data_IF_838491265241
#
_entry.id   IF_838491265241
#
_cell.length_a   1.000
_cell.length_b   1.000
_cell.length_c   1.000
_cell.angle_alpha   90.00
_cell.angle_beta   90.00
_cell.angle_gamma   90.00
#
_symmetry.space_group_name_H-M   'P 1'
#
loop_
_entity.id
_entity.type
_entity.pdbx_description
1 polymer ?
#
# COMPACT_ATOMS: atom_id res chain seq x y z
N UNK A 1 -9.99 23.90 1.00
CA UNK A 1 -9.40 23.39 0.33
C UNK A 1 -10.23 21.70 0.74
N UNK A 2 -9.96 20.58 -0.04
CA UNK A 2 -10.77 19.05 0.57
C UNK A 2 -9.81 18.51 1.09
N UNK A 3 -10.80 18.19 1.87
CA UNK A 3 -9.83 16.79 2.84
C UNK A 3 -10.05 15.39 2.27
N UNK A 4 -9.69 15.25 1.21
CA UNK A 4 -10.43 13.33 0.66
C UNK A 4 -9.23 12.76 0.51
N UNK A 5 -8.01 13.01 0.92
CA UNK A 5 -6.60 12.37 0.82
C UNK A 5 -6.47 12.06 1.98
N UNK A 6 -5.97 10.40 1.75
CA UNK A 6 -5.37 9.49 2.81
C UNK A 6 -4.22 9.06 2.67
N UNK A 7 -3.73 8.50 4.00
CA UNK A 7 -2.03 7.56 3.31
C UNK A 7 -2.30 5.96 3.81
N UNK A 8 -2.29 5.32 3.30
CA UNK A 8 -2.42 3.84 2.80
C UNK A 8 -0.82 2.95 3.01
N UNK A 9 -0.77 1.68 3.93
CA UNK A 9 -0.36 0.86 3.26
C UNK A 9 -0.02 -0.28 2.67
N UNK A 10 0.64 -1.04 1.45
CA UNK A 10 0.70 -2.67 1.57
C UNK A 10 1.44 -3.12 2.30
N UNK A 11 1.16 -4.22 2.86
CA UNK A 11 1.57 -5.22 3.88
C UNK A 11 1.84 -6.50 3.20
N UNK A 12 2.53 -7.50 3.16
CA UNK A 12 2.59 -8.65 2.54
C UNK A 12 2.41 -10.03 3.40
N UNK A 13 1.27 -10.69 2.91
CA UNK A 13 0.55 -11.37 3.98
C UNK A 13 1.59 -13.01 4.23
N UNK A 14 2.60 -12.71 3.16
CA UNK A 14 3.12 -14.24 3.22
C UNK A 14 4.34 -14.03 4.52
N UNK A 15 4.42 -12.76 5.02
CA UNK A 15 5.60 -12.75 5.95
C UNK A 15 5.12 -11.94 6.60
N UNK A 16 4.18 -12.43 8.24
CA UNK A 16 3.89 -12.49 9.07
C UNK A 16 5.01 -12.25 10.28
N UNK A 17 4.46 -11.36 11.40
CA UNK A 17 5.47 -10.82 12.41
C UNK A 17 5.16 -9.18 13.18
N UNK A 18 6.08 -8.64 13.55
CA UNK A 18 5.62 -7.95 14.18
C UNK A 18 6.82 -6.18 13.46
N UNK A 19 6.46 -5.72 12.68
CA UNK A 19 6.61 -4.72 12.22
C UNK A 19 6.38 -3.78 13.18
N UNK A 20 7.53 -2.85 13.49
CA UNK A 20 7.75 -1.49 14.08
C UNK A 20 7.84 -0.34 13.14
N UNK A 21 7.06 0.67 13.55
CA UNK A 21 7.73 1.70 12.17
C UNK A 21 6.85 3.29 12.68
N UNK A 22 7.64 4.24 13.78
CA UNK A 22 7.05 4.67 14.59
C UNK A 22 6.07 4.57 15.54
N UNK A 23 4.96 5.52 15.26
CA UNK A 23 4.01 4.59 16.49
C UNK A 23 2.94 3.65 16.15
N UNK A 24 3.46 2.83 14.82
CA UNK A 24 2.49 2.20 14.55
C UNK A 24 3.28 0.54 14.08
N UNK A 25 2.64 -0.23 14.70
CA UNK A 25 2.65 -1.97 14.34
C UNK A 25 2.07 -2.72 13.77
N UNK A 26 2.80 -3.18 12.92
CA UNK A 26 1.97 -3.79 11.65
C UNK A 26 2.13 -5.43 12.40
N UNK A 27 1.63 -6.39 11.69
CA UNK A 27 1.65 -7.55 11.33
C UNK A 27 2.14 -8.51 10.75
N UNK A 28 2.53 -7.87 9.48
CA UNK A 28 2.83 -8.23 8.19
C UNK A 28 3.79 -7.35 8.02
N UNK A 29 5.12 -7.62 7.12
CA UNK A 29 6.23 -7.39 6.43
C UNK A 29 5.25 -5.20 5.32
N UNK A 30 5.54 -4.57 6.03
CA UNK A 30 4.90 -3.16 5.15
C UNK A 30 6.09 -3.31 3.69
N UNK A 31 5.86 -3.09 2.40
CA UNK A 31 6.41 -2.87 1.50
C UNK A 31 6.49 -1.48 0.25
N UNK A 32 5.41 -1.03 0.71
CA UNK A 32 5.13 -0.03 0.15
C UNK A 32 3.80 1.08 0.71
N UNK A 33 4.10 2.50 0.65
CA UNK A 33 3.78 3.85 1.16
C UNK A 33 3.14 4.44 0.30
N UNK A 34 1.73 5.33 0.21
CA UNK A 34 1.19 5.71 -0.74
C UNK A 34 0.27 6.46 -0.41
N UNK A 35 0.37 7.83 -0.89
CA UNK A 35 -1.05 9.01 -1.13
C UNK A 35 -2.25 8.61 -1.81
N UNK A 36 -3.39 8.34 -1.31
CA UNK A 36 -4.56 8.49 -1.79
C UNK A 36 -5.52 9.09 -1.80
N UNK A 37 -6.26 9.10 -3.05
CA UNK A 37 -7.92 9.91 -2.65
C UNK A 37 -8.55 8.91 -3.63
N UNK A 38 -9.95 8.36 -3.05
CA UNK A 38 -10.38 7.44 -3.72
C UNK A 38 -10.04 6.08 -3.30
N UNK A 39 -10.29 5.71 -5.02
CA UNK A 39 -10.22 3.90 -4.64
C UNK A 39 -8.67 3.77 -5.23
N UNK A 40 -7.69 5.24 -5.39
CA UNK A 40 -6.55 4.98 -6.05
C UNK A 40 -5.22 3.97 -4.92
N UNK A 41 -5.86 3.84 -3.90
CA UNK A 41 -4.82 2.41 -3.18
C UNK A 41 -5.33 1.24 -3.42
N UNK A 42 -5.99 0.79 -4.98
CA UNK A 42 -6.53 -0.64 -4.91
C UNK A 42 -5.91 -0.42 -6.72
N UNK A 43 -5.22 0.75 -6.98
CA UNK A 43 -5.11 0.78 -8.24
C UNK A 43 -3.66 0.36 -8.78
N UNK A 44 -3.01 0.23 -8.11
CA UNK A 44 -1.45 -0.41 -7.98
C UNK A 44 -1.71 -1.91 -8.23
N UNK A 45 -3.23 -2.91 -7.88
CA UNK A 45 -2.89 -4.29 -8.00
C UNK A 45 -3.56 -4.31 -9.54
N UNK A 46 -3.70 -3.02 -10.05
CA UNK A 46 -4.09 -3.28 -11.64
C UNK A 46 -2.80 -2.48 -12.80
N UNK A 47 -1.99 -2.10 -12.08
CA UNK A 47 -0.89 -2.15 -12.90
C UNK A 47 -0.22 -3.15 -13.34
N UNK A 48 0.30 -2.88 -15.01
CA UNK A 48 1.47 -4.33 -15.14
C UNK A 48 2.63 -3.18 -15.36
N UNK A 49 3.79 -4.28 -15.75
CA UNK A 49 4.92 -3.94 -16.09
C UNK A 49 5.39 -2.60 -16.86
N UNK A 50 4.51 -2.35 -17.85
CA UNK A 50 4.69 -0.89 -18.70
C UNK A 50 4.12 -0.03 -18.28
N UNK A 51 3.05 -0.01 -16.92
CA UNK A 51 2.65 1.55 -16.82
C UNK A 51 2.68 1.46 -14.95
N UNK A 52 3.59 1.14 -14.37
CA UNK A 52 4.57 1.01 -13.45
C UNK A 52 5.45 2.00 -13.03
N UNK A 53 5.59 2.69 -12.26
CA UNK A 53 6.35 3.75 -11.81
C UNK A 53 7.55 3.02 -11.05
N UNK A 54 6.95 1.64 -10.05
CA UNK A 54 7.62 1.25 -9.33
C UNK A 54 7.97 -0.21 -9.70
N UNK A 55 8.65 -0.39 -10.42
CA UNK A 55 9.06 -1.95 -10.62
C UNK A 55 9.11 -2.95 -9.48
N UNK A 56 9.72 -2.59 -8.21
CA UNK A 56 9.74 -3.41 -7.03
C UNK A 56 8.75 -3.68 -6.45
N UNK A 57 8.04 -2.84 -6.38
CA UNK A 57 6.57 -2.71 -6.09
C UNK A 57 5.45 -3.81 -6.84
N UNK A 58 5.53 -3.69 -8.02
CA UNK A 58 5.01 -4.06 -9.07
C UNK A 58 5.29 -6.15 -8.88
N UNK A 59 6.44 -6.24 -9.06
CA UNK A 59 7.60 -7.79 -8.96
C UNK A 59 6.37 -7.80 -7.81
N UNK A 60 6.55 -7.52 -6.62
CA UNK A 60 6.07 -7.99 -5.08
C UNK A 60 4.46 -8.49 -5.33
N UNK A 61 4.02 -7.17 -5.71
CA UNK A 61 2.43 -7.49 -5.81
C UNK A 61 2.75 -9.06 -6.62
N UNK A 62 3.01 -9.23 -7.60
CA UNK A 62 2.63 -9.86 -8.78
C UNK A 62 2.94 -11.78 -8.22
N UNK A 63 4.34 -11.33 -7.00
CA UNK A 63 4.56 -12.46 -6.15
C UNK A 63 3.27 -12.76 -5.39
N UNK A 64 3.02 -12.09 -4.67
CA UNK A 64 1.96 -12.41 -3.51
C UNK A 64 0.55 -12.88 -4.19
N UNK A 65 0.20 -12.13 -5.45
CA UNK A 65 -0.82 -13.02 -6.12
C UNK A 65 -0.20 -14.31 -6.88
N UNK A 66 0.82 -14.76 -7.46
CA UNK A 66 1.10 -15.85 -7.54
C UNK A 66 1.38 -17.37 -6.87
N UNK A 67 2.31 -16.35 -5.86
CA UNK A 67 2.27 -17.84 -4.70
C UNK A 67 1.78 -17.90 -3.87
N UNK A 68 1.04 -17.46 -3.86
CA UNK A 68 -0.25 -17.10 -2.31
C UNK A 68 -1.10 -17.47 -2.52
N UNK A 69 -1.68 -16.68 -3.98
CA UNK A 69 -3.27 -16.72 -4.55
C UNK A 69 -4.00 -15.52 -3.76
N UNK A 70 -3.14 -15.32 -2.91
CA UNK A 70 -3.89 -13.80 -2.17
C UNK A 70 -3.69 -12.49 -2.83
N UNK A 71 -4.47 -11.09 -2.23
CA UNK A 71 -3.60 -9.71 -2.45
C UNK A 71 -3.45 -9.43 -1.25
N UNK A 72 -2.20 -8.63 -1.48
CA UNK A 72 -1.27 -7.76 -0.39
C UNK A 72 -2.64 -7.23 0.54
N UNK A 73 -2.22 -6.99 1.94
CA UNK A 73 -3.05 -6.08 2.76
C UNK A 73 -2.63 -4.74 2.48
N UNK A 74 -4.12 -3.93 2.71
CA UNK A 74 -4.50 -2.33 2.46
C UNK A 74 -4.81 -1.99 3.68
N UNK A 75 -3.90 -0.98 3.65
CA UNK A 75 -4.02 -0.52 5.18
C UNK A 75 -4.96 1.08 4.97
N UNK A 76 -5.52 1.93 5.11
CA UNK A 76 -5.41 3.20 5.48
C UNK A 76 -4.45 3.66 7.13
N UNK A 77 -3.80 4.13 6.88
CA UNK A 77 -3.08 5.28 8.19
C UNK A 77 -3.58 6.11 8.62
N UNK A 78 -3.91 7.53 8.08
CA UNK A 78 -4.50 8.63 8.17
C UNK A 78 -5.68 8.59 7.07
N UNK A 79 -7.00 9.66 7.23
CA UNK A 79 -7.92 9.61 6.62
C UNK A 79 -8.13 11.50 6.61
N UNK A 80 -9.20 11.85 6.30
CA UNK A 80 -9.39 13.03 6.11
C UNK A 80 -8.12 14.31 6.06
N UNK A 81 -7.22 14.18 5.06
CA UNK A 81 -6.08 14.63 4.51
C UNK A 81 -6.25 15.98 3.46
N UNK A 82 -5.34 17.02 3.67
CA UNK A 82 -5.17 18.21 2.32
C UNK A 82 -4.24 17.17 2.26
N UNK A 83 -4.21 17.48 0.65
CA UNK A 83 -3.07 16.81 -0.55
C UNK A 83 -1.52 17.22 0.32
N UNK A 84 -1.30 18.29 1.11
CA UNK A 84 -0.16 18.75 1.57
C UNK A 84 -0.01 17.95 2.66
N UNK A 85 -0.73 17.73 3.49
CA UNK A 85 -0.82 16.91 4.70
C UNK A 85 -0.65 15.32 4.56
N UNK A 86 -1.16 14.87 3.06
CA UNK A 86 -1.04 13.50 3.09
C UNK A 86 0.62 13.22 2.23
N UNK A 87 1.50 14.32 2.46
CA UNK A 87 2.90 14.44 2.06
C UNK A 87 4.03 13.84 3.30
#
# INVERSE_FOLDING_TARGET
>A
MKKDYYIYIYLDPRKPGKYGYGNYCFLFEPFYVGKGLGNRMYKHLKEDENNTENVYKYRKIQKILKLCGCTPIILKLKENLTEIEAY
#
